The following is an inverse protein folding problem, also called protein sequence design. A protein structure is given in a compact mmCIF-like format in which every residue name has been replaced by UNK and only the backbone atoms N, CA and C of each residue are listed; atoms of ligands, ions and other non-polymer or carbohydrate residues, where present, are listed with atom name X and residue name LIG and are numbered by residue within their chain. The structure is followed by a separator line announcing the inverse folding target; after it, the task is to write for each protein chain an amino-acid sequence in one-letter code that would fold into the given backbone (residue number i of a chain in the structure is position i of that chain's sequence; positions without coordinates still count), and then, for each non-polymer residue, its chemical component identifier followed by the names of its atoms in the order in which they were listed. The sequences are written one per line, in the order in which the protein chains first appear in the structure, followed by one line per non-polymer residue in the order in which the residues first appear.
data_IF_192501444676
#
_entry.id   IF_192501444676
#
_cell.length_a   1.000
_cell.length_b   1.000
_cell.length_c   1.000
_cell.angle_alpha   90.00
_cell.angle_beta   90.00
_cell.angle_gamma   90.00
#
_symmetry.space_group_name_H-M   'P 1'
#
loop_
_entity.id
_entity.type
_entity.pdbx_description
1 polymer ?
#
# COMPACT_ATOMS: atom_id res chain seq x y z
N UNK A 1 -3.34 -14.97 16.66
CA UNK A 1 -4.66 -14.61 15.44
C UNK A 1 -3.86 -15.08 14.56
N UNK A 2 -4.65 -15.90 13.65
CA UNK A 2 -3.93 -16.39 12.69
C UNK A 2 -3.89 -14.87 11.41
N UNK A 3 -3.16 -14.65 11.46
CA UNK A 3 -3.03 -13.44 10.06
C UNK A 3 -3.13 -14.06 9.08
N UNK A 4 -2.86 -15.15 8.28
CA UNK A 4 -3.23 -15.76 7.11
C UNK A 4 -4.57 -16.19 7.22
N UNK A 5 -5.52 -15.80 8.16
CA UNK A 5 -6.84 -16.81 7.95
C UNK A 5 -7.50 -15.45 7.19
N UNK A 6 -7.20 -14.01 8.17
CA UNK A 6 -7.80 -12.96 7.48
C UNK A 6 -7.51 -12.47 6.30
N UNK A 7 -6.37 -12.90 5.70
CA UNK A 7 -5.99 -12.43 4.19
C UNK A 7 -6.55 -13.29 3.23
N UNK A 8 -6.60 -14.86 3.96
CA UNK A 8 -7.75 -16.03 2.83
C UNK A 8 -9.37 -15.20 2.67
N UNK A 9 -9.56 -14.87 3.64
CA UNK A 9 -11.28 -14.84 4.16
C UNK A 9 -11.45 -13.40 3.20
N UNK A 10 -10.84 -12.40 3.08
CA UNK A 10 -10.75 -11.12 2.72
C UNK A 10 -10.97 -11.29 0.49
N UNK A 11 -9.79 -12.17 0.62
CA UNK A 11 -9.53 -12.85 -0.89
C UNK A 11 -10.61 -13.57 -1.61
N UNK A 12 -11.09 -14.37 -0.54
CA UNK A 12 -12.49 -15.42 -0.71
C UNK A 12 -14.02 -14.27 -0.97
N UNK A 13 -13.43 -13.25 0.05
CA UNK A 13 -14.76 -12.26 -0.15
C UNK A 13 -15.00 -11.58 -1.06
N UNK A 14 -13.80 -11.19 -2.19
CA UNK A 14 -13.95 -10.54 -3.14
C UNK A 14 -14.02 -11.55 -4.36
N UNK A 15 -14.48 -12.85 -4.64
CA UNK A 15 -14.31 -13.82 -5.87
C UNK A 15 -15.35 -13.17 -5.91
N UNK A 16 -17.30 -12.72 -5.47
CA UNK A 16 -17.96 -12.45 -6.37
C UNK A 16 -18.34 -11.29 -6.94
N UNK A 17 -17.27 -10.05 -6.11
CA UNK A 17 -17.10 -9.00 -6.76
C UNK A 17 -15.80 -9.02 -7.96
N UNK A 18 -14.85 -9.68 -8.13
CA UNK A 18 -14.58 -9.96 -9.18
C UNK A 18 -14.97 -10.03 -10.32
N UNK A 19 -16.03 -11.57 -10.29
CA UNK A 19 -16.34 -12.11 -10.98
C UNK A 19 -17.51 -10.67 -11.88
N UNK A 20 -18.34 -10.48 -10.77
CA UNK A 20 -19.26 -9.40 -11.27
C UNK A 20 -18.72 -7.96 -12.32
N UNK A 21 -17.09 -7.39 -11.68
CA UNK A 21 -16.62 -6.70 -12.07
C UNK A 21 -15.89 -7.19 -13.50
N UNK A 22 -15.28 -8.00 -13.95
CA UNK A 22 -14.77 -8.29 -15.28
C UNK A 22 -15.50 -9.13 -16.35
N UNK A 23 -16.71 -9.94 -15.67
CA UNK A 23 -17.52 -10.65 -16.70
C UNK A 23 -18.66 -9.59 -16.81
N UNK A 24 -19.07 -8.31 -15.93
CA UNK A 24 -20.41 -7.50 -16.10
C UNK A 24 -20.12 -6.41 -16.34
N UNK A 25 -18.90 -5.63 -16.01
CA UNK A 25 -18.85 -4.44 -16.11
C UNK A 25 -19.30 -3.38 -14.68
N UNK A 26 -19.46 -4.15 -13.46
CA UNK A 26 -20.03 -3.48 -12.67
C UNK A 26 -19.06 -2.52 -12.07
N UNK A 27 -19.76 -1.13 -11.95
CA UNK A 27 -18.68 -0.16 -11.59
C UNK A 27 -18.72 0.13 -10.13
N UNK A 28 -19.63 -0.70 -9.19
CA UNK A 28 -19.81 -0.99 -7.99
C UNK A 28 -19.10 -2.12 -7.55
N UNK A 29 -19.18 -3.17 -7.88
CA UNK A 29 -18.24 -4.29 -7.96
C UNK A 29 -16.51 -4.04 -7.89
N UNK A 30 -16.18 -3.50 -8.98
CA UNK A 30 -15.27 -2.69 -9.41
C UNK A 30 -14.36 -1.20 -8.12
N UNK A 31 -15.39 -0.64 -7.58
CA UNK A 31 -15.20 -0.09 -6.25
C UNK A 31 -14.55 -0.92 -5.46
N UNK A 32 -15.42 -1.79 -5.09
CA UNK A 32 -15.20 -3.16 -3.76
C UNK A 32 -14.15 -3.79 -4.20
N UNK A 33 -13.60 -4.24 -4.84
CA UNK A 33 -12.49 -5.09 -5.25
C UNK A 33 -11.53 -4.03 -5.06
N UNK A 34 -11.33 -2.72 -6.00
CA UNK A 34 -10.33 -1.70 -5.30
C UNK A 34 -9.61 -1.70 -3.62
N UNK A 35 -11.31 -0.99 -2.94
CA UNK A 35 -10.62 -1.16 -1.67
C UNK A 35 -10.67 -2.69 -0.88
N UNK A 36 -11.16 -3.55 -1.15
CA UNK A 36 -10.51 -4.84 -0.70
C UNK A 36 -8.95 -5.13 -1.14
N UNK A 37 -8.26 -5.05 -2.28
CA UNK A 37 -7.59 -4.74 -2.79
C UNK A 37 -6.03 -3.85 -1.77
N UNK A 38 -6.85 -2.60 -1.76
CA UNK A 38 -6.02 -1.65 -0.61
C UNK A 38 -5.73 -2.68 0.72
N UNK A 39 -6.69 -2.56 1.25
CA UNK A 39 -7.22 -3.57 2.57
C UNK A 39 -5.76 -4.68 2.84
N UNK A 40 -5.74 -5.77 1.40
CA UNK A 40 -4.99 -6.68 1.34
C UNK A 40 -3.33 -5.82 1.64
N UNK A 41 -2.89 -5.15 0.78
CA UNK A 41 -1.99 -4.53 0.88
C UNK A 41 -1.50 -3.95 2.08
N UNK A 42 -1.95 -3.47 3.04
CA UNK A 42 -1.79 -3.14 4.28
C UNK A 42 -1.82 -4.06 4.97
N UNK A 43 -2.85 -4.90 4.93
CA UNK A 43 -2.61 -6.38 5.99
C UNK A 43 -1.10 -7.06 5.41
N UNK A 44 -0.75 -7.15 4.48
CA UNK A 44 0.58 -7.57 4.24
C UNK A 44 1.84 -7.12 4.32
N UNK A 45 1.55 -5.67 4.17
CA UNK A 45 2.66 -4.67 4.59
C UNK A 45 2.71 -4.84 6.35
N UNK A 46 1.71 -5.14 6.83
CA UNK A 46 1.52 -4.92 8.28
C UNK A 46 2.72 -6.11 8.62
N UNK A 47 1.91 -7.58 8.23
CA UNK A 47 2.74 -8.88 8.67
C UNK A 47 4.00 -8.61 8.11
N UNK A 48 4.44 -8.28 7.20
CA UNK A 48 5.92 -8.22 7.03
C UNK A 48 6.66 -7.37 7.73
N UNK A 49 6.18 -6.07 8.53
CA UNK A 49 6.55 -5.71 9.39
C UNK A 49 6.86 -6.53 10.94
N UNK A 50 5.77 -6.94 11.12
CA UNK A 50 5.95 -7.94 12.17
C UNK A 50 6.59 -9.02 11.82
N UNK A 51 6.96 -9.68 10.73
CA UNK A 51 7.85 -10.84 11.10
C UNK A 51 9.43 -10.52 10.88
N UNK A 52 9.09 -9.09 10.47
CA UNK A 52 10.86 -8.31 10.34
C UNK A 52 11.22 -8.33 11.72
N UNK A 53 10.11 -7.70 12.46
CA UNK A 53 10.45 -6.87 13.75
C UNK A 53 10.66 -8.44 15.08
N UNK A 54 10.65 -9.60 14.79
CA UNK A 54 10.00 -10.79 15.42
C UNK A 54 11.28 -11.39 15.20
N UNK A 55 11.64 -11.08 13.71
CA UNK A 55 13.41 -11.54 13.92
C UNK A 55 14.54 -10.72 13.78
N UNK A 56 14.05 -9.41 13.96
CA UNK A 56 14.98 -7.85 14.84
C UNK A 56 15.12 -8.46 16.03
N UNK A 57 13.99 -8.83 17.20
CA UNK A 57 13.54 -8.84 18.83
C UNK A 57 14.35 -10.11 18.91
N UNK A 58 14.01 -10.93 18.15
CA UNK A 58 15.27 -12.14 18.31
C UNK A 58 16.52 -12.30 18.25
N UNK A 59 17.28 -11.43 16.87
CA UNK A 59 18.59 -11.10 16.69
C UNK A 59 18.77 -10.21 17.43
N UNK A 60 18.34 -9.44 18.36
CA UNK A 60 18.80 -7.99 19.52
C UNK A 60 19.17 -9.33 20.81
N UNK A 61 19.09 -10.62 20.55
CA UNK A 61 19.98 -11.74 21.90
C UNK A 61 20.91 -12.23 21.26
N UNK A 62 21.39 -11.69 19.92
CA UNK A 62 22.96 -12.42 19.07
C UNK A 62 23.62 -11.17 18.20
N UNK A 63 24.30 -10.45 19.04
CA UNK A 63 24.65 -8.94 18.39
C UNK A 63 24.54 -8.75 16.74
N UNK A 64 24.25 -7.26 16.18
CA UNK A 64 24.51 -7.29 15.12
C UNK A 64 24.36 -6.14 14.51
N UNK A 65 25.25 -4.88 15.08
CA UNK A 65 24.51 -3.72 14.67
C UNK A 65 24.97 -3.06 13.73
N UNK A 66 24.61 -2.48 13.17
CA UNK A 66 24.85 -1.20 11.68
C UNK A 66 23.72 -0.43 11.13
N UNK A 67 23.05 0.22 11.62
CA UNK A 67 22.34 1.59 11.47
C UNK A 67 22.65 2.11 9.43
N UNK A 68 21.10 2.50 8.87
CA UNK A 68 21.20 3.44 8.33
C UNK A 68 19.83 4.32 8.27
N UNK A 69 19.52 5.31 9.06
CA UNK A 69 18.86 6.83 8.44
C UNK A 69 19.25 7.15 9.94
N UNK A 70 19.55 9.20 9.44
CA UNK A 70 18.22 9.73 8.32
C UNK A 70 19.24 10.72 8.19
N UNK A 71 18.42 11.41 6.80
CA UNK A 71 18.60 12.69 6.69
C UNK A 71 17.32 12.84 5.42
N UNK A 72 16.75 13.88 6.30
CA UNK A 72 15.91 14.95 5.58
C UNK A 72 16.98 16.36 4.99
N UNK A 73 16.48 16.55 3.97
CA UNK A 73 16.50 18.43 3.76
C UNK A 73 15.80 18.22 2.67
N UNK A 74 14.86 18.77 2.97
CA UNK A 74 13.86 20.61 3.25
C UNK A 74 13.84 20.93 1.42
N UNK A 75 12.26 21.13 1.83
CA UNK A 75 11.76 22.41 1.17
C UNK A 75 10.67 22.75 -0.24
N UNK A 76 9.61 22.37 0.79
CA UNK A 76 8.52 23.57 0.05
C UNK A 76 8.84 24.60 0.66
N UNK A 77 8.46 25.86 -0.09
CA UNK A 77 7.35 26.46 -0.83
C UNK A 77 6.86 27.52 -1.90
N UNK A 78 6.39 27.64 -2.99
CA UNK A 78 6.08 28.95 -3.24
C UNK A 78 5.80 28.90 -4.82
N UNK A 79 4.27 29.62 -4.91
CA UNK A 79 4.37 30.46 -5.70
C UNK A 79 4.29 30.26 -7.67
N UNK A 80 3.30 30.29 -7.83
CA UNK A 80 2.65 30.87 -9.30
C UNK A 80 3.11 31.83 -10.06
N UNK A 81 3.36 32.06 -11.41
CA UNK A 81 2.81 32.90 -12.51
C UNK A 81 3.81 33.05 -13.34
N UNK A 82 3.77 32.96 -14.37
CA UNK A 82 3.38 33.47 -15.89
C UNK A 82 3.93 32.91 -16.40
N UNK A 83 3.23 32.49 -18.24
CA UNK A 83 2.41 33.88 -18.43
C UNK A 83 2.20 33.07 -20.21
N UNK A 84 1.00 32.98 -20.61
CA UNK A 84 0.39 32.90 -22.14
C UNK A 84 1.34 33.98 -22.95
N UNK A 85 1.47 33.84 -24.15
CA UNK A 85 0.44 34.18 -25.13
C UNK A 85 0.42 33.67 -26.39
N UNK A 86 -0.52 33.38 -27.06
CA UNK A 86 -0.68 33.44 -28.40
C UNK A 86 0.40 34.24 -29.72
N UNK A 87 0.45 33.34 -30.84
CA UNK A 87 0.64 33.66 -32.18
C UNK A 87 1.57 32.98 -33.19
N UNK A 88 0.82 32.17 -34.14
CA UNK A 88 0.43 31.96 -35.50
C UNK A 88 1.79 30.86 -35.76
N UNK A 89 1.03 29.77 -36.35
CA UNK A 89 1.34 30.09 -38.29
C UNK A 89 -0.10 29.16 -38.56
#
# INVERSE_FOLDING_TARGET
MNNFGKLKDLVMSLEEDFSKFYDKQNAAAGTRVRKGMQELKTMAQAFRTEVQNTKNASAAAAGGAKKAAPAAKKAAPAAAKKAAPAKKK
#
